data_IF_216460280430
#
_entry.id   IF_216460280430
#
_cell.length_a   1.000
_cell.length_b   1.000
_cell.length_c   1.000
_cell.angle_alpha   90.00
_cell.angle_beta   90.00
_cell.angle_gamma   90.00
#
_symmetry.space_group_name_H-M   'P 1'
#
loop_
_entity.id
_entity.type
_entity.pdbx_description
1 polymer ?
#
# COMPACT_ATOMS: atom_id res chain seq x y z
N UNK A 1 17.04 -10.81 -9.41
CA UNK A 1 15.69 -10.58 -7.84
C UNK A 1 15.24 -12.23 -7.82
N UNK A 2 15.45 -12.38 -6.57
CA UNK A 2 15.38 -14.04 -6.24
C UNK A 2 14.75 -14.21 -6.61
N UNK A 3 14.50 -15.59 -7.34
CA UNK A 3 13.13 -16.19 -7.29
C UNK A 3 12.78 -17.74 -6.93
N UNK A 4 12.37 -18.02 -6.02
CA UNK A 4 12.24 -18.44 -4.95
C UNK A 4 10.90 -20.01 -5.87
N UNK A 5 11.68 -21.01 -6.06
CA UNK A 5 10.58 -22.15 -6.28
C UNK A 5 10.98 -23.21 -5.75
N UNK A 6 9.96 -24.36 -6.01
CA UNK A 6 8.83 -24.39 -6.89
C UNK A 6 7.63 -23.94 -6.06
N UNK A 7 6.42 -23.62 -6.54
CA UNK A 7 5.34 -22.84 -6.58
C UNK A 7 3.89 -23.65 -6.73
N UNK A 8 3.38 -23.68 -5.55
CA UNK A 8 1.84 -24.69 -5.67
C UNK A 8 0.84 -23.53 -5.72
N UNK A 9 -0.29 -23.97 -6.15
CA UNK A 9 -1.61 -23.45 -6.01
C UNK A 9 -2.46 -23.33 -4.37
N UNK A 10 -1.78 -23.82 -3.61
CA UNK A 10 -2.28 -24.22 -2.44
C UNK A 10 -2.15 -22.35 -1.54
N UNK A 11 -2.83 -22.30 -1.43
CA UNK A 11 -3.09 -21.45 -0.32
C UNK A 11 -3.00 -21.82 1.29
N UNK A 12 -2.41 -21.14 1.77
CA UNK A 12 -2.28 -21.17 3.50
C UNK A 12 -3.17 -19.96 4.03
N UNK A 13 -4.04 -20.09 4.97
CA UNK A 13 -5.19 -18.74 5.98
C UNK A 13 -4.61 -19.13 6.88
N UNK A 14 -4.43 -18.06 8.02
CA UNK A 14 -4.12 -18.00 9.06
C UNK A 14 -5.33 -17.44 9.97
N UNK A 15 -4.91 -16.98 11.43
CA UNK A 15 -6.88 -16.13 11.82
C UNK A 15 -6.07 -14.81 11.98
N UNK A 16 -7.47 -13.87 12.02
CA UNK A 16 -6.99 -12.61 11.65
C UNK A 16 -5.77 -11.90 12.90
N UNK A 17 -6.02 -12.89 14.31
CA UNK A 17 -5.38 -12.05 15.67
C UNK A 17 -4.52 -12.42 15.27
N UNK A 18 -3.71 -13.42 14.71
CA UNK A 18 -2.57 -13.50 14.04
C UNK A 18 -1.41 -12.38 13.70
N UNK A 19 -0.24 -12.18 14.40
CA UNK A 19 0.41 -11.31 13.50
C UNK A 19 1.85 -11.44 13.00
N UNK A 20 2.20 -11.69 12.17
CA UNK A 20 3.56 -12.43 11.78
C UNK A 20 4.39 -11.23 11.84
N UNK A 21 5.65 -10.81 12.46
CA UNK A 21 6.13 -10.38 12.84
C UNK A 21 7.87 -10.64 12.17
N UNK A 22 8.82 -9.34 11.82
CA UNK A 22 9.70 -9.36 11.77
C UNK A 22 10.85 -8.27 11.92
N UNK A 23 12.08 -8.08 11.92
CA UNK A 23 13.20 -7.16 12.23
C UNK A 23 14.14 -7.74 11.25
N UNK A 24 14.47 -6.67 10.16
CA UNK A 24 15.53 -6.59 9.07
C UNK A 24 16.62 -5.41 9.76
N UNK A 25 18.19 -5.80 9.32
CA UNK A 25 18.84 -4.61 9.23
C UNK A 25 18.84 -3.58 8.21
N UNK A 26 19.23 -2.53 7.95
CA UNK A 26 19.12 -1.45 6.72
C UNK A 26 19.36 -2.42 4.95
N UNK A 27 19.83 -3.51 4.75
CA UNK A 27 20.04 -4.08 4.08
C UNK A 27 18.89 -5.03 3.34
N UNK A 28 17.84 -5.57 4.11
CA UNK A 28 16.90 -6.44 4.67
C UNK A 28 17.07 -7.45 4.86
N UNK A 29 17.97 -7.75 5.24
CA UNK A 29 18.80 -8.95 6.24
C UNK A 29 17.80 -9.41 7.24
N UNK A 30 17.50 -10.58 7.66
CA UNK A 30 16.15 -10.81 9.12
C UNK A 30 17.33 -10.91 9.93
N UNK A 31 17.26 -10.45 11.30
CA UNK A 31 17.81 -10.03 12.54
C UNK A 31 17.00 -10.42 13.54
N UNK A 32 15.19 -10.95 13.61
CA UNK A 32 14.48 -11.81 14.18
C UNK A 32 13.05 -11.91 13.72
N UNK A 33 12.21 -12.61 13.96
CA UNK A 33 11.52 -13.31 13.91
C UNK A 33 10.48 -13.77 14.86
N UNK A 34 8.95 -13.71 14.78
CA UNK A 34 8.60 -14.34 15.60
C UNK A 34 7.99 -15.74 15.38
N UNK A 35 7.41 -16.22 15.99
CA UNK A 35 6.75 -18.44 15.99
C UNK A 35 6.00 -17.71 14.96
N UNK A 36 4.70 -17.01 14.78
CA UNK A 36 3.95 -17.01 13.77
C UNK A 36 4.41 -16.83 12.42
N UNK A 37 5.76 -16.54 12.33
CA UNK A 37 6.59 -16.00 11.23
C UNK A 37 6.74 -17.61 10.51
N UNK A 38 7.60 -17.90 11.77
CA UNK A 38 7.84 -19.93 11.32
C UNK A 38 6.86 -20.58 10.69
N UNK A 39 6.00 -20.57 11.76
CA UNK A 39 4.67 -21.34 11.67
C UNK A 39 3.90 -21.48 10.28
N UNK A 40 3.74 -20.04 9.81
CA UNK A 40 3.31 -19.92 8.88
C UNK A 40 4.27 -19.66 7.01
N UNK A 41 5.08 -19.69 8.03
CA UNK A 41 6.38 -19.63 6.19
C UNK A 41 6.68 -21.31 5.87
N UNK A 42 6.65 -21.95 7.12
CA UNK A 42 7.95 -23.18 7.59
C UNK A 42 8.94 -23.36 7.23
N UNK A 43 9.65 -21.87 7.55
CA UNK A 43 10.84 -21.97 7.50
C UNK A 43 10.94 -22.11 8.89
N UNK A 44 12.07 -22.57 9.67
CA UNK A 44 12.95 -22.33 10.83
C UNK A 44 13.85 -20.99 11.31
N UNK A 45 13.67 -20.83 12.49
CA UNK A 45 14.43 -19.51 12.59
C UNK A 45 16.19 -19.45 12.67
N UNK A 46 16.32 -20.49 12.46
CA UNK A 46 17.55 -20.65 12.34
C UNK A 46 18.24 -20.53 10.19
N UNK A 47 16.95 -20.91 9.60
CA UNK A 47 16.69 -20.84 8.30
C UNK A 47 16.34 -19.29 8.09
N UNK A 48 15.82 -18.59 9.27
CA UNK A 48 15.55 -17.14 8.59
C UNK A 48 16.70 -16.18 8.61
N UNK A 49 17.18 -16.14 9.74
CA UNK A 49 18.19 -15.64 10.58
C UNK A 49 19.01 -15.27 10.07
N UNK A 50 19.50 -14.13 9.48
CA UNK A 50 20.96 -13.59 8.30
C UNK A 50 20.44 -14.03 6.70
N UNK A 51 19.36 -14.25 6.63
CA UNK A 51 19.12 -14.19 5.20
C UNK A 51 17.91 -13.20 5.13
N UNK A 52 18.38 -12.78 3.35
CA UNK A 52 17.37 -11.62 3.17
C UNK A 52 15.83 -12.29 2.62
N UNK A 53 15.33 -11.01 3.65
CA UNK A 53 13.85 -11.15 3.78
C UNK A 53 12.62 -11.76 2.22
N UNK A 54 13.47 -11.44 1.48
CA UNK A 54 12.66 -11.64 -0.40
C UNK A 54 13.09 -13.31 -0.55
N UNK A 55 13.66 -14.09 1.30
CA UNK A 55 13.36 -15.61 1.05
C UNK A 55 11.90 -16.11 0.66
N UNK A 56 10.73 -15.12 1.22
CA UNK A 56 9.72 -15.59 1.63
C UNK A 56 8.90 -15.11 0.35
N UNK A 57 9.39 -14.51 -0.36
CA UNK A 57 8.74 -14.00 -1.94
C UNK A 57 8.30 -14.34 -2.66
N UNK A 58 6.97 -14.43 -3.05
CA UNK A 58 6.11 -15.11 -3.92
C UNK A 58 6.71 -14.62 -5.77
N UNK A 59 6.67 -15.49 -6.51
CA UNK A 59 7.14 -14.90 -8.04
C UNK A 59 6.61 -13.81 -8.56
N UNK A 60 5.19 -13.76 -8.86
CA UNK A 60 3.60 -12.74 -8.43
C UNK A 60 4.32 -11.73 -8.35
N UNK A 61 4.86 -11.71 -7.33
CA UNK A 61 5.05 -9.88 -6.62
C UNK A 61 5.84 -9.47 -8.29
N UNK A 62 5.67 -8.20 -8.22
CA UNK A 62 6.49 -7.40 -9.41
C UNK A 62 7.34 -6.62 -8.14
N UNK A 63 8.26 -6.53 -9.13
CA UNK A 63 9.74 -5.81 -8.66
C UNK A 63 9.25 -4.45 -8.28
N UNK A 64 8.47 -3.93 -8.99
CA UNK A 64 8.34 -2.64 -9.17
C UNK A 64 7.31 -2.22 -7.52
N UNK A 65 6.73 -2.77 -6.92
CA UNK A 65 6.08 -3.10 -5.64
C UNK A 65 7.07 -2.77 -5.06
N UNK A 66 8.26 -3.50 -4.66
CA UNK A 66 9.36 -3.86 -3.87
C UNK A 66 10.46 -2.49 -4.15
N UNK A 67 10.47 -2.10 -5.16
CA UNK A 67 10.81 -0.33 -5.59
C UNK A 67 10.36 0.61 -4.88
N UNK A 68 9.10 0.81 -4.92
CA UNK A 68 8.39 1.48 -4.22
C UNK A 68 8.63 1.38 -2.80
N UNK A 69 8.67 0.44 -1.81
CA UNK A 69 8.82 -0.22 -0.84
C UNK A 69 9.95 0.28 -0.12
N UNK A 70 11.24 0.37 -0.67
CA UNK A 70 12.68 0.56 -0.60
C UNK A 70 12.59 2.02 -0.85
N UNK A 71 12.03 2.91 -1.66
CA UNK A 71 12.09 4.21 -1.74
C UNK A 71 11.67 4.83 -0.78
N UNK A 72 10.09 4.27 -0.22
CA UNK A 72 9.45 4.78 0.85
C UNK A 72 9.81 4.63 2.51
N UNK A 73 10.38 3.45 2.80
CA UNK A 73 11.10 3.04 3.98
C UNK A 73 12.74 3.58 4.35
N UNK A 74 13.40 3.90 2.78
CA UNK A 74 14.88 4.68 3.36
C UNK A 74 14.61 5.87 3.47
N UNK A 75 13.58 6.49 3.47
CA UNK A 75 13.18 7.93 3.02
C UNK A 75 12.60 8.17 4.80
N UNK A 76 12.39 7.33 5.91
CA UNK A 76 12.39 7.18 7.22
C UNK A 76 10.99 6.84 7.35
N UNK A 77 10.04 6.42 5.83
CA UNK A 77 8.28 6.83 5.99
C UNK A 77 7.65 5.12 6.12
N UNK A 78 6.89 4.82 6.76
CA UNK A 78 6.25 3.58 6.49
C UNK A 78 5.71 3.32 5.79
N UNK A 79 5.09 2.05 5.00
CA UNK A 79 4.94 1.44 3.90
C UNK A 79 3.83 0.53 3.60
N UNK A 80 2.89 0.65 3.36
CA UNK A 80 1.51 -0.59 3.68
C UNK A 80 1.34 -0.98 2.43
N UNK A 81 1.12 -2.49 1.89
CA UNK A 81 1.00 -3.17 1.00
C UNK A 81 0.42 -4.57 1.27
N UNK A 82 -0.36 -5.28 0.23
CA UNK A 82 -1.04 -6.29 0.36
C UNK A 82 0.28 -6.82 -0.53
N UNK A 83 0.72 -8.05 0.34
CA UNK A 83 1.59 -8.56 -0.34
C UNK A 83 1.32 -10.70 -0.59
N UNK A 84 1.86 -10.70 -1.68
CA UNK A 84 1.82 -12.58 -1.48
C UNK A 84 3.35 -12.57 -1.44
N UNK A 85 3.09 -13.47 -0.56
CA UNK A 85 4.34 -14.64 0.01
C UNK A 85 4.17 -16.33 -0.29
N UNK A 86 5.36 -16.64 -0.69
CA UNK A 86 5.82 -18.05 -0.62
C UNK A 86 6.16 -18.88 0.58
N UNK A 87 5.62 -19.89 1.21
CA UNK A 87 5.84 -20.57 2.55
C UNK A 87 6.90 -21.86 1.43
N UNK A 88 7.73 -22.27 2.40
CA UNK A 88 9.10 -23.05 2.16
C UNK A 88 8.09 -24.46 1.44
N UNK A 89 7.12 -24.74 1.73
CA UNK A 89 6.57 -26.00 1.08
C UNK A 89 6.49 -25.53 -0.42
N UNK A 90 6.41 -24.22 -0.94
CA UNK A 90 5.53 -23.38 -2.41
C UNK A 90 4.25 -23.26 -2.55
N UNK A 91 3.56 -23.57 -1.14
CA UNK A 91 2.35 -23.00 -1.01
C UNK A 91 2.72 -21.12 -0.78
N UNK A 92 0.81 -20.57 -0.65
CA UNK A 92 1.35 -18.72 -0.53
C UNK A 92 0.48 -18.50 0.20
N UNK A 93 0.24 -17.58 0.63
CA UNK A 93 -0.05 -16.88 1.71
C UNK A 93 -0.12 -15.15 1.36
N UNK A 94 -1.54 -14.66 2.25
CA UNK A 94 -1.28 -13.21 1.37
C UNK A 94 -1.15 -12.58 2.58
N UNK A 95 -0.70 -11.14 2.94
CA UNK A 95 -0.24 -10.51 4.33
C UNK A 95 -1.07 -8.97 3.34
N UNK A 96 -1.61 -8.32 4.51
CA UNK A 96 -1.58 -6.97 4.38
C UNK A 96 -0.18 -6.63 5.56
N UNK A 97 1.11 -5.89 4.69
CA UNK A 97 2.22 -6.07 5.75
C UNK A 97 2.52 -4.23 5.39
N UNK A 98 1.91 -4.15 6.99
CA UNK A 98 3.15 -2.79 7.26
C UNK A 98 4.64 -2.81 7.52
N UNK A 99 4.74 -1.68 7.09
CA UNK A 99 6.78 -1.81 6.90
C UNK A 99 7.14 -0.65 7.45
N UNK A 100 8.07 -0.44 8.90
CA UNK A 100 7.99 0.66 9.63
C UNK A 100 9.76 0.44 9.93
N UNK A 101 10.16 1.75 9.58
CA UNK A 101 11.58 2.47 9.39
C UNK A 101 11.93 2.21 11.37
N UNK A 102 12.66 1.90 12.02
CA UNK A 102 13.34 1.43 13.48
C UNK A 102 14.70 2.33 13.55
N UNK A 103 14.21 3.30 14.45
CA UNK A 103 15.38 4.45 14.84
C UNK A 103 15.56 4.23 15.99
N UNK A 104 16.91 4.82 15.95
CA UNK A 104 18.19 4.71 17.30
C UNK A 104 18.67 5.95 17.38
N UNK A 105 18.73 6.54 18.34
CA UNK A 105 19.06 8.26 18.20
C UNK A 105 19.14 8.92 16.76
N UNK A 106 17.97 9.11 16.51
CA UNK A 106 17.45 9.43 15.30
C UNK A 106 17.70 8.87 14.04
N UNK A 107 18.86 7.84 14.04
CA UNK A 107 19.11 7.59 12.70
C UNK A 107 18.33 6.03 12.69
N UNK A 108 18.06 6.01 11.41
CA UNK A 108 17.11 4.40 10.91
C UNK A 108 18.57 3.66 11.18
N UNK A 109 18.29 2.70 11.94
CA UNK A 109 18.71 1.08 12.47
C UNK A 109 18.57 -0.20 11.59
N UNK A 110 17.10 0.40 11.18
CA UNK A 110 16.96 -1.40 10.39
C UNK A 110 15.00 -0.63 10.34
N UNK A 111 14.52 -2.34 9.21
CA UNK A 111 13.30 -2.28 9.60
C UNK A 111 12.31 -3.21 10.16
N UNK A 112 11.53 -2.85 11.09
CA UNK A 112 10.24 -4.00 11.69
C UNK A 112 9.38 -3.95 10.17
N UNK A 113 8.37 -5.00 10.67
CA UNK A 113 7.02 -5.38 9.53
C UNK A 113 6.46 -6.26 10.32
N UNK A 114 5.19 -5.80 10.57
CA UNK A 114 3.55 -6.28 10.93
C UNK A 114 2.76 -6.91 9.83
N UNK A 115 2.61 -7.88 10.14
CA UNK A 115 1.93 -8.40 8.83
C UNK A 115 0.70 -9.54 9.52
N UNK A 116 -0.72 -9.19 8.80
CA UNK A 116 -1.96 -9.84 9.11
C UNK A 116 -2.97 -10.45 8.40
N UNK A 117 -3.74 -10.88 8.00
CA UNK A 117 -4.56 -11.73 7.06
C UNK A 117 -4.97 -10.14 6.10
N UNK A 118 -4.83 -10.29 5.09
CA UNK A 118 -5.67 -9.21 4.46
C UNK A 118 -7.40 -9.90 4.07
N UNK A 119 -8.19 -8.54 3.70
CA UNK A 119 -9.88 -8.71 3.18
C UNK A 119 -9.44 -9.59 1.72
N UNK A 120 -10.55 -10.39 1.74
CA UNK A 120 -10.09 -11.16 0.36
C UNK A 120 -10.24 -9.70 -0.96
N UNK A 121 -11.64 -9.17 -0.52
CA UNK A 121 -11.64 -7.69 -1.59
C UNK A 121 -10.01 -7.25 -2.25
N UNK A 122 -9.24 -7.26 -1.10
CA UNK A 122 -8.13 -6.57 -0.90
C UNK A 122 -6.70 -7.63 -1.84
N UNK A 123 -7.07 -8.76 -1.11
CA UNK A 123 -6.57 -9.45 -2.34
C UNK A 123 -6.70 -9.73 -4.10
N UNK A 124 -7.98 -9.44 -4.09
CA UNK A 124 -8.12 -9.64 -5.31
C UNK A 124 -8.20 -8.51 -6.56
N UNK A 125 -8.15 -7.21 -5.83
CA UNK A 125 -7.93 -5.93 -6.59
C UNK A 125 -6.31 -5.78 -6.54
N UNK A 126 -5.60 -6.10 -5.54
CA UNK A 126 -4.06 -6.99 -5.30
C UNK A 126 -3.69 -7.50 -6.85
N UNK A 127 -4.01 -8.67 -6.70
CA UNK A 127 -3.72 -9.59 -8.16
C UNK A 127 -4.36 -8.31 -9.24
N UNK A 128 -5.12 -8.08 -9.48
CA UNK A 128 -4.95 -7.67 -10.74
C UNK A 128 -3.97 -6.47 -11.24
N UNK A 129 -3.81 -5.64 -9.76
CA UNK A 129 -2.86 -4.89 -9.93
C UNK A 129 -1.44 -5.53 -10.71
N UNK A 130 -1.44 -6.36 -9.74
CA UNK A 130 0.21 -6.86 -10.03
C UNK A 130 0.45 -8.00 -11.35
N UNK A 131 -0.59 -8.45 -11.78
CA UNK A 131 -0.49 -8.95 -13.19
C UNK A 131 -0.32 -7.43 -13.57
N UNK A 132 -0.92 -6.47 -13.89
CA UNK A 132 -0.35 -5.52 -15.25
C UNK A 132 0.87 -5.24 -14.63
N UNK A 133 1.38 -4.63 -13.61
CA UNK A 133 2.38 -4.68 -13.10
C UNK A 133 3.51 -5.53 -14.05
N UNK A 134 3.23 -6.87 -13.56
CA UNK A 134 4.23 -7.79 -14.25
C UNK A 134 4.11 -7.48 -15.81
N UNK A 135 3.09 -7.41 -16.39
CA UNK A 135 3.17 -7.18 -17.65
C UNK A 135 3.92 -5.87 -18.34
N UNK A 136 4.28 -5.00 -17.42
CA UNK A 136 4.76 -3.62 -17.63
C UNK A 136 3.95 -2.27 -18.13
N UNK A 137 2.51 -2.72 -17.22
CA UNK A 137 1.56 -1.80 -17.74
C UNK A 137 1.74 -0.87 -16.99
N UNK A 138 1.35 0.46 -17.59
CA UNK A 138 1.15 1.42 -16.92
C UNK A 138 -0.20 1.63 -16.21
N UNK A 139 -0.36 1.53 -14.45
CA UNK A 139 -1.20 2.09 -13.62
C UNK A 139 -1.98 3.76 -14.19
N UNK A 140 -2.90 3.81 -14.74
CA UNK A 140 -3.77 4.85 -14.81
C UNK A 140 -4.64 5.15 -13.57
N UNK A 141 -4.47 6.24 -12.80
CA UNK A 141 -5.01 6.35 -11.60
C UNK A 141 -6.42 6.43 -12.43
N UNK A 142 -7.15 5.83 -11.81
CA UNK A 142 -8.79 5.88 -12.57
C UNK A 142 -9.31 7.06 -11.17
N UNK A 143 -9.22 8.30 -11.74
CA UNK A 143 -9.82 9.25 -11.23
C UNK A 143 -11.24 9.31 -11.68
N UNK A 144 -11.75 9.03 -10.08
CA UNK A 144 -13.75 9.09 -10.47
C UNK A 144 -13.95 10.47 -10.98
N UNK A 145 -14.33 10.08 -12.13
CA UNK A 145 -15.29 11.11 -12.73
C UNK A 145 -16.27 11.80 -11.85
N UNK A 146 -16.35 12.74 -11.59
CA UNK A 146 -17.12 13.77 -10.51
C UNK A 146 -18.41 13.04 -10.98
N UNK A 147 -19.15 12.96 -9.88
CA UNK A 147 -20.95 12.58 -10.38
C UNK A 147 -21.64 13.35 -10.83
N UNK A 148 -22.88 13.03 -11.80
CA UNK A 148 -23.48 14.09 -12.98
C UNK A 148 -23.51 15.38 -12.21
N UNK A 149 -24.15 15.62 -10.75
CA UNK A 149 -24.34 16.25 -9.75
C UNK A 149 -23.05 17.28 -9.89
N UNK A 150 -22.23 17.15 -9.94
CA UNK A 150 -21.09 17.91 -9.30
C UNK A 150 -20.43 18.80 -11.00
N UNK A 151 -21.26 18.04 -12.06
CA UNK A 151 -20.95 18.85 -13.42
C UNK A 151 -21.60 20.07 -13.60
N UNK A 152 -22.99 19.93 -13.21
CA UNK A 152 -23.91 21.03 -12.98
C UNK A 152 -23.90 22.42 -12.38
N UNK A 153 -23.20 21.78 -11.32
CA UNK A 153 -22.37 22.76 -10.21
C UNK A 153 -21.30 23.79 -10.97
N UNK A 154 -20.24 23.02 -11.37
CA UNK A 154 -19.32 23.24 -11.96
C UNK A 154 -19.56 24.28 -13.41
N UNK A 155 -20.51 23.84 -13.98
CA UNK A 155 -21.17 24.39 -15.26
C UNK A 155 -22.13 25.75 -14.72
N UNK A 156 -22.78 25.40 -14.24
CA UNK A 156 -23.24 26.57 -13.32
C UNK A 156 -22.52 28.04 -12.49
N UNK A 157 -21.44 27.59 -12.17
CA UNK A 157 -20.61 28.42 -11.86
C UNK A 157 -19.77 29.10 -12.56
N UNK A 158 -19.34 28.39 -13.80
CA UNK A 158 -18.59 29.06 -14.82
C UNK A 158 -19.58 29.76 -16.01
N UNK A 159 -20.70 29.87 -15.59
CA UNK A 159 -22.00 30.66 -16.40
C UNK A 159 -22.07 31.95 -15.01
N UNK A 160 -21.86 31.66 -14.53
CA UNK A 160 -22.12 32.94 -13.06
C UNK A 160 -21.32 34.05 -12.99
N UNK A 161 -19.86 33.33 -13.24
CA UNK A 161 -18.90 34.22 -12.92
C UNK A 161 -18.54 35.03 -15.25
N UNK A 162 -19.02 34.20 -15.64
CA UNK A 162 -19.37 34.98 -17.11
C UNK A 162 -19.71 36.02 -16.95
N UNK A 163 -21.48 35.86 -16.29
CA UNK A 163 -22.62 37.06 -16.46
C UNK A 163 -22.09 37.98 -15.28
N UNK A 164 -21.14 37.67 -14.49
CA UNK A 164 -20.36 38.86 -13.43
C UNK A 164 -19.43 40.03 -14.23
N UNK A 165 -18.66 39.14 -15.11
CA UNK A 165 -17.98 40.00 -15.80
C UNK A 165 -18.78 40.71 -17.01
N UNK A 166 -19.51 40.67 -17.47
CA UNK A 166 -20.59 41.27 -18.63
C UNK A 166 -21.37 42.13 -18.21
N UNK A 167 -21.63 41.91 -16.94
CA UNK A 167 -22.61 43.20 -16.21
C UNK A 167 -21.77 44.15 -15.32
N UNK A 168 -20.98 45.22 -15.60
CA UNK A 168 -20.60 45.75 -14.68
C UNK A 168 -21.24 46.85 -14.44
N UNK A 169 -22.60 46.75 -13.46
CA UNK A 169 -23.96 48.09 -13.07
C UNK A 169 -24.67 47.36 -12.43
N UNK A 170 -24.33 46.57 -11.37
CA UNK A 170 -25.72 46.29 -10.25
C UNK A 170 -24.68 45.75 -9.08
N UNK A 171 -24.57 47.22 -7.91
CA UNK A 171 -24.21 46.79 -6.89
C UNK A 171 -25.03 46.70 -5.65
N UNK A 172 -24.76 45.94 -5.07
CA UNK A 172 -25.55 45.27 -3.30
C UNK A 172 -25.52 44.12 -3.41
N UNK A 173 -24.71 43.77 -2.18
CA UNK A 173 -25.12 42.29 -1.32
C UNK A 173 -25.46 41.23 -1.91
N UNK A 174 -24.54 40.24 -1.96
CA UNK A 174 -25.17 38.38 -1.90
C UNK A 174 -23.61 38.28 -1.23
N UNK A 175 -23.71 38.28 0.10
CA UNK A 175 -22.86 37.48 0.54
C UNK A 175 -23.09 36.13 -0.04
N UNK A 176 -22.04 35.48 -0.94
CA UNK A 176 -21.92 34.51 -1.24
C UNK A 176 -21.20 33.76 -0.29
N UNK A 177 -22.15 32.93 0.69
CA UNK A 177 -21.71 31.56 1.24
C UNK A 177 -20.95 30.44 0.60
N UNK A 178 -19.99 30.72 0.10
CA UNK A 178 -19.30 29.53 -0.51
C UNK A 178 -19.44 28.06 0.01
N UNK A 179 -20.09 27.28 0.11
CA UNK A 179 -19.65 26.37 0.68
C UNK A 179 -18.15 25.55 0.89
N UNK A 180 -17.52 25.45 1.90
CA UNK A 180 -15.97 25.24 2.08
C UNK A 180 -16.12 23.59 1.33
N UNK A 181 -16.20 23.50 0.56
CA UNK A 181 -15.96 21.93 -0.20
C UNK A 181 -14.73 21.73 0.43
N UNK A 182 -14.66 20.80 1.20
CA UNK A 182 -13.54 19.99 1.65
C UNK A 182 -13.85 18.60 0.78
N UNK A 183 -13.17 18.37 -0.02
CA UNK A 183 -12.33 17.37 -1.26
C UNK A 183 -11.92 16.71 0.05
N UNK A 184 -12.46 15.48 0.14
CA UNK A 184 -11.72 14.15 0.95
C UNK A 184 -10.45 14.02 -0.28
N UNK A 185 -9.52 14.73 -0.24
CA UNK A 185 -8.31 13.71 -1.55
C UNK A 185 -7.95 12.64 -0.91
N UNK A 186 -7.94 11.37 -1.37
CA UNK A 186 -7.91 9.85 -1.73
C UNK A 186 -5.77 9.99 -1.14
N UNK A 187 -5.48 10.69 -0.78
CA UNK A 187 -4.12 11.03 -0.88
C UNK A 187 -4.21 11.28 0.87
N UNK A 188 -5.18 11.39 1.75
CA UNK A 188 -5.74 11.41 3.48
C UNK A 188 -5.65 10.39 3.73
N UNK A 189 -5.83 9.11 2.99
CA UNK A 189 -6.27 7.85 3.68
C UNK A 189 -4.69 6.94 3.91
N UNK A 190 -3.69 7.15 3.31
CA UNK A 190 -1.95 6.70 3.72
C UNK A 190 -2.00 7.30 4.59
N UNK A 191 -2.22 8.44 5.42
CA UNK A 191 -1.54 9.67 6.67
C UNK A 191 -2.47 8.72 7.90
N UNK A 192 -3.90 8.70 7.91
CA UNK A 192 -4.11 8.65 9.29
C UNK A 192 -5.13 7.17 9.77
N UNK A 193 -4.27 6.50 9.71
CA UNK A 193 -4.48 5.29 10.69
C UNK A 193 -3.29 4.70 11.49
N UNK A 194 -3.35 5.23 13.27
CA UNK A 194 -2.25 4.37 14.44
C UNK A 194 -2.03 2.99 14.36
#
# INVERSE_FOLDING_TARGET
MKINLPVTNKRINFGKDVKIISFTDLKGIITKVNKAFTDISGYSEEELMGQPHNIVRHPDMPPAAFALMWATIKQGKPFMAVVKNRAKTGDYYWVNAFISPVFENGEIIGYESVRYPPDQRDVERSEIIYKKLMKGERLTPRIPYPPKSYQFAFGGAVVALGLFFLHPVAGFGAALLLPFLSVPSALHYAAQDP
#
